data_IF_619131540998
#
_entry.id   IF_619131540998
#
_cell.length_a   1.000
_cell.length_b   1.000
_cell.length_c   1.000
_cell.angle_alpha   90.00
_cell.angle_beta   90.00
_cell.angle_gamma   90.00
#
_symmetry.space_group_name_H-M   'P 1'
#
loop_
_entity.id
_entity.type
_entity.pdbx_description
1 polymer ?
#
# COMPACT_ATOMS: atom_id res chain seq x y z
N UNK A 1 -4.09 6.88 -8.95
CA UNK A 1 -5.10 5.49 -9.05
C UNK A 1 -6.40 5.89 -9.73
N UNK A 2 -7.09 4.81 -10.13
CA UNK A 2 -8.32 4.57 -10.89
C UNK A 2 -9.41 3.61 -10.40
N UNK A 3 -10.61 4.22 -10.37
CA UNK A 3 -11.59 2.95 -10.20
C UNK A 3 -11.86 2.48 -11.57
N UNK A 4 -12.68 1.45 -11.78
CA UNK A 4 -13.92 0.83 -12.76
C UNK A 4 -14.70 1.96 -13.47
N UNK A 5 -15.18 2.94 -12.73
CA UNK A 5 -16.09 3.66 -13.12
C UNK A 5 -15.29 4.96 -13.73
N UNK A 6 -14.06 5.24 -13.69
CA UNK A 6 -12.92 6.08 -14.10
C UNK A 6 -12.54 7.00 -13.31
N UNK A 7 -13.18 7.24 -12.28
CA UNK A 7 -12.33 8.28 -11.06
C UNK A 7 -11.72 7.73 -10.65
N UNK A 8 -10.50 9.13 -10.84
CA UNK A 8 -9.07 9.18 -10.00
C UNK A 8 -8.83 10.16 -9.07
N UNK A 9 -7.98 9.69 -8.51
CA UNK A 9 -7.51 9.72 -7.69
C UNK A 9 -5.95 9.86 -7.07
N UNK A 10 -5.11 10.58 -6.11
CA UNK A 10 -3.42 10.73 -5.84
C UNK A 10 -3.66 10.91 -4.20
N UNK A 11 -2.38 10.14 -3.92
CA UNK A 11 -1.72 10.47 -2.93
C UNK A 11 -0.29 10.66 -3.26
N UNK A 12 -0.34 12.13 -2.36
CA UNK A 12 0.98 12.84 -2.68
C UNK A 12 2.27 13.22 -1.39
N UNK A 13 3.43 12.94 -1.48
CA UNK A 13 4.23 12.69 -0.21
C UNK A 13 5.51 13.25 -0.71
N UNK A 14 5.97 14.57 -0.25
CA UNK A 14 7.21 15.30 -0.18
C UNK A 14 8.34 14.91 0.07
N UNK A 15 8.57 13.34 0.59
CA UNK A 15 9.48 13.20 0.93
C UNK A 15 9.53 11.23 1.03
N UNK A 16 10.01 10.78 0.00
CA UNK A 16 10.07 9.36 0.06
C UNK A 16 11.47 8.41 0.32
N UNK A 17 12.28 7.86 0.58
CA UNK A 17 13.10 6.76 0.59
C UNK A 17 12.81 5.34 1.34
N UNK A 18 14.32 5.05 0.62
CA UNK A 18 13.72 3.43 1.11
C UNK A 18 15.55 2.77 1.94
N UNK A 19 15.50 2.04 2.71
CA UNK A 19 16.54 1.83 3.45
C UNK A 19 17.35 0.75 1.95
N UNK A 20 18.96 0.55 2.88
CA UNK A 20 19.04 -0.78 1.82
C UNK A 20 18.51 -2.38 2.78
N UNK A 21 19.07 -3.10 2.11
CA UNK A 21 18.37 -4.69 2.28
C UNK A 21 18.61 -5.00 3.95
N UNK A 22 20.41 -4.68 4.59
CA UNK A 22 20.28 -4.76 6.09
C UNK A 22 19.79 -4.29 6.92
N UNK A 23 18.94 -3.14 6.29
CA UNK A 23 17.53 -2.71 7.36
C UNK A 23 16.45 -3.36 6.71
N UNK A 24 16.34 -4.60 5.74
CA UNK A 24 14.69 -4.76 5.23
C UNK A 24 14.54 -3.88 4.60
N UNK A 25 14.87 -2.80 3.54
CA UNK A 25 13.53 -1.84 2.62
C UNK A 25 13.27 -1.09 3.39
N UNK A 26 13.59 -1.07 4.18
CA UNK A 26 12.35 -0.05 5.35
C UNK A 26 12.22 1.62 4.38
N UNK A 27 10.96 1.81 4.91
CA UNK A 27 10.03 3.03 4.01
C UNK A 27 10.39 4.10 5.03
N UNK A 28 10.59 5.31 4.34
CA UNK A 28 10.68 6.65 5.26
C UNK A 28 9.42 7.22 3.71
N UNK A 29 8.78 7.69 4.59
CA UNK A 29 7.64 8.49 3.92
C UNK A 29 6.66 9.82 4.75
N UNK A 30 6.69 10.81 3.82
CA UNK A 30 6.14 11.96 5.48
C UNK A 30 6.18 13.22 4.14
N UNK A 31 5.28 13.77 4.98
CA UNK A 31 4.82 15.54 3.99
C UNK A 31 3.93 15.27 2.79
N UNK A 32 2.86 14.40 3.32
CA UNK A 32 1.64 14.32 2.70
C UNK A 32 0.66 15.44 2.08
N UNK A 33 0.19 15.81 0.85
CA UNK A 33 -0.37 16.83 0.39
C UNK A 33 -1.31 15.61 -0.16
N UNK A 34 -3.13 15.84 0.52
CA UNK A 34 -4.20 15.01 -0.61
C UNK A 34 -4.38 15.54 -1.96
N UNK A 35 -4.63 14.84 -2.65
CA UNK A 35 -5.25 14.78 -4.31
C UNK A 35 -6.30 13.80 -4.50
N UNK A 36 -7.35 13.93 -3.12
CA UNK A 36 -8.45 12.77 -3.73
C UNK A 36 -8.88 11.75 -2.81
N UNK A 37 -7.65 10.89 -3.11
CA UNK A 37 -7.30 9.62 -1.77
C UNK A 37 -7.68 9.99 -0.71
N UNK A 38 -7.09 10.54 -0.13
CA UNK A 38 -6.44 10.67 1.21
C UNK A 38 -5.27 9.85 1.78
N UNK A 39 -4.70 9.77 2.63
CA UNK A 39 -3.27 9.44 3.64
C UNK A 39 -3.67 7.53 3.81
N UNK A 40 -3.29 6.86 2.84
CA UNK A 40 -2.84 5.11 3.38
C UNK A 40 -1.94 4.83 3.32
N UNK A 41 -0.81 5.50 3.41
CA UNK A 41 0.83 5.01 3.24
C UNK A 41 1.62 5.92 4.41
N UNK A 42 1.46 6.57 4.86
CA UNK A 42 1.74 7.12 6.40
C UNK A 42 1.82 6.08 7.51
N UNK A 43 0.74 4.84 7.27
CA UNK A 43 0.48 4.22 8.23
C UNK A 43 1.58 3.09 8.22
N UNK A 44 2.66 3.18 6.76
CA UNK A 44 3.43 2.13 6.89
C UNK A 44 4.34 2.96 6.80
N UNK A 45 5.06 4.00 7.36
CA UNK A 45 6.27 4.71 7.60
C UNK A 45 7.13 4.12 8.90
N UNK A 46 8.35 3.57 8.48
CA UNK A 46 9.35 2.97 9.50
C UNK A 46 8.88 1.76 9.58
N UNK A 47 8.57 1.16 8.52
CA UNK A 47 8.06 -0.34 8.60
C UNK A 47 8.96 -1.00 6.82
N UNK A 48 9.02 -2.33 7.47
CA UNK A 48 10.43 -3.27 6.89
C UNK A 48 9.18 -3.89 5.63
N UNK A 49 9.93 -4.06 4.57
CA UNK A 49 9.33 -4.81 3.18
C UNK A 49 9.23 -6.21 3.96
N UNK A 50 7.86 -6.84 3.73
CA UNK A 50 7.53 -8.32 3.72
C UNK A 50 7.07 -8.84 2.66
N UNK A 51 7.26 -10.03 2.58
CA UNK A 51 6.97 -11.13 1.14
C UNK A 51 6.49 -12.32 2.12
N UNK A 52 6.03 -13.36 1.59
CA UNK A 52 5.06 -14.38 2.04
C UNK A 52 6.20 -15.29 2.34
N UNK A 53 7.92 -15.04 2.02
CA UNK A 53 8.98 -16.23 2.47
C UNK A 53 10.13 -15.41 3.52
N UNK A 54 9.79 -14.04 3.80
CA UNK A 54 10.38 -13.05 4.80
C UNK A 54 9.52 -12.11 5.53
N UNK A 55 9.26 -12.58 6.29
CA UNK A 55 8.07 -12.47 7.58
C UNK A 55 8.79 -10.88 8.32
N UNK A 56 8.17 -9.60 7.74
CA UNK A 56 9.67 -8.58 8.46
C UNK A 56 7.92 -7.33 9.32
N UNK A 57 7.21 -7.94 9.33
CA UNK A 57 5.66 -7.25 9.56
C UNK A 57 5.82 -7.27 11.40
N UNK A 58 4.55 -6.29 12.16
CA UNK A 58 4.53 -6.56 13.23
C UNK A 58 3.52 -7.13 14.12
N UNK A 59 3.42 -7.92 13.24
CA UNK A 59 2.11 -8.98 13.80
C UNK A 59 2.62 -10.11 14.06
N UNK A 60 1.64 -11.24 14.62
CA UNK A 60 2.21 -12.63 15.37
C UNK A 60 2.12 -13.70 13.89
N UNK A 61 1.22 -13.16 13.01
CA UNK A 61 1.04 -13.68 11.63
C UNK A 61 1.77 -13.04 10.85
N UNK A 62 2.14 -13.73 9.19
CA UNK A 62 2.52 -12.83 8.16
C UNK A 62 1.57 -12.55 7.08
N UNK A 63 1.60 -10.96 7.51
CA UNK A 63 0.52 -10.31 6.35
C UNK A 63 1.06 -10.67 5.26
N UNK A 64 1.89 -10.65 5.13
CA UNK A 64 2.43 -10.82 3.40
C UNK A 64 1.52 -12.32 2.74
N UNK A 65 0.84 -13.09 3.40
CA UNK A 65 0.18 -14.68 3.25
C UNK A 65 -0.57 -14.32 3.45
N UNK A 66 -1.06 -13.60 4.16
CA UNK A 66 -3.07 -13.44 4.61
C UNK A 66 -3.45 -12.69 3.69
N UNK A 67 -2.93 -11.53 3.39
CA UNK A 67 -3.48 -10.03 2.54
C UNK A 67 -2.67 -10.43 0.97
N UNK A 68 -2.16 -11.87 0.86
CA UNK A 68 -1.62 -11.94 -1.04
C UNK A 68 -0.80 -10.84 -1.88
N UNK A 69 -0.21 -10.31 -1.17
CA UNK A 69 1.03 -9.57 -1.77
C UNK A 69 2.29 -9.42 -0.73
N UNK A 70 3.02 -8.34 -1.40
CA UNK A 70 4.38 -8.01 -0.84
C UNK A 70 4.45 -6.00 -0.54
N UNK A 71 4.08 -5.97 0.51
CA UNK A 71 4.35 -4.15 1.01
C UNK A 71 5.03 -4.55 2.31
N UNK A 72 5.70 -3.01 2.86
CA UNK A 72 6.09 -2.35 3.95
C UNK A 72 4.40 -2.89 5.24
N UNK A 73 4.13 -3.87 5.06
CA UNK A 73 2.95 -4.22 6.49
C UNK A 73 3.36 -3.83 8.14
N UNK A 74 2.16 -3.21 8.39
CA UNK A 74 2.15 -2.97 10.11
C UNK A 74 1.79 -3.97 10.39
N UNK A 75 0.07 -3.59 10.49
CA UNK A 75 -0.68 -4.59 11.48
C UNK A 75 -2.02 -4.50 10.80
N UNK A 76 -2.61 -4.40 10.02
CA UNK A 76 -1.48 -5.12 8.73
C UNK A 76 -1.24 -4.36 7.71
N UNK A 77 -1.94 -3.69 6.63
CA UNK A 77 -1.97 -2.47 6.19
C UNK A 77 -3.43 -1.40 5.97
N UNK A 78 -3.31 -0.40 5.56
CA UNK A 78 -4.19 0.07 4.73
C UNK A 78 -4.10 0.43 3.28
N UNK A 79 -2.85 0.36 2.76
CA UNK A 79 -2.53 0.15 1.11
C UNK A 79 -1.95 -1.01 0.75
N UNK A 80 -2.35 -2.01 -0.45
CA UNK A 80 -2.16 -3.11 -1.19
C UNK A 80 -1.43 -3.16 -2.33
N UNK A 81 -0.91 -1.98 -2.27
CA UNK A 81 -0.25 -1.76 -4.19
C UNK A 81 -0.29 -3.04 -4.85
N UNK A 82 0.54 -4.08 -4.07
CA UNK A 82 1.24 -5.22 -4.50
C UNK A 82 -0.23 -6.83 -4.58
N UNK A 83 -1.36 -6.67 -4.18
CA UNK A 83 -2.07 -7.30 -3.98
C UNK A 83 -2.56 -8.19 -5.13
N UNK A 84 -3.90 -8.99 -4.72
CA UNK A 84 -4.24 -9.69 -5.74
C UNK A 84 -5.43 -8.69 -6.86
N UNK A 85 -5.01 -8.69 -8.03
CA UNK A 85 -5.82 -7.75 -9.23
C UNK A 85 -7.59 -8.36 -9.09
N UNK A 86 -8.45 -8.17 -9.05
CA UNK A 86 -10.14 -8.17 -8.99
C UNK A 86 -10.65 -7.27 -9.55
N UNK A 87 -11.96 -7.61 -10.14
CA UNK A 87 -12.90 -6.11 -10.47
C UNK A 87 -13.75 -5.58 -9.70
N UNK A 88 -13.19 -4.56 -8.69
CA UNK A 88 -13.88 -3.89 -7.66
C UNK A 88 -13.98 -4.47 -6.67
N UNK A 89 -15.68 -4.27 -6.42
CA UNK A 89 -16.17 -4.64 -5.16
C UNK A 89 -15.72 -6.23 -5.36
N UNK A 90 -15.18 -6.68 -4.34
CA UNK A 90 -15.17 -8.29 -4.14
C UNK A 90 -14.85 -8.56 -2.72
N UNK A 91 -15.74 -8.94 -2.01
CA UNK A 91 -15.48 -9.59 -1.08
C UNK A 91 -15.52 -11.15 -0.49
N UNK A 92 -15.34 -11.88 -1.09
CA UNK A 92 -14.74 -13.12 -1.24
C UNK A 92 -13.88 -13.80 -0.10
N UNK A 93 -12.69 -13.12 -0.38
CA UNK A 93 -11.55 -12.55 0.41
C UNK A 93 -11.59 -11.50 0.83
N UNK A 94 -11.17 -10.89 2.05
CA UNK A 94 -11.54 -9.48 2.32
C UNK A 94 -9.85 -8.68 2.13
N UNK A 95 -9.89 -7.54 1.57
CA UNK A 95 -8.39 -6.64 2.09
C UNK A 95 -7.34 -7.39 1.53
N UNK A 96 -7.62 -8.35 0.29
CA UNK A 96 -6.50 -8.90 -0.71
C UNK A 96 -6.49 -8.45 -2.01
N UNK A 97 -7.13 -7.41 -2.41
CA UNK A 97 -7.07 -6.55 -3.54
C UNK A 97 -5.61 -5.41 -3.50
N UNK A 98 -5.56 -4.58 -5.12
CA UNK A 98 -5.05 -3.60 -5.21
C UNK A 98 -5.84 -2.13 -4.42
N UNK A 99 -5.79 -2.49 -3.15
CA UNK A 99 -6.65 -1.10 -2.55
C UNK A 99 -5.78 -0.25 -1.87
N UNK A 100 -6.40 0.69 -1.83
CA UNK A 100 -6.33 1.82 -0.81
C UNK A 100 -7.46 2.71 -0.30
N UNK A 101 -7.37 2.07 0.95
CA UNK A 101 -8.49 2.14 2.06
C UNK A 101 -9.00 3.88 2.48
N UNK A 102 -7.74 4.62 2.28
CA UNK A 102 -8.85 5.95 2.54
C UNK A 102 -9.62 6.27 1.38
N UNK A 103 -8.82 6.06 0.42
CA UNK A 103 -10.40 6.40 -0.77
C UNK A 103 -11.42 5.41 -1.25
N UNK A 104 -11.19 4.05 -1.20
CA UNK A 104 -11.96 2.86 -1.82
C UNK A 104 -12.56 2.28 -0.56
N UNK A 105 -11.98 1.83 0.20
CA UNK A 105 -12.66 1.26 1.52
C UNK A 105 -11.10 -0.34 1.40
N UNK A 106 -11.45 -1.60 2.00
CA UNK A 106 -10.32 -2.43 1.96
C UNK A 106 -10.82 -3.90 1.02
N UNK A 107 -12.16 -3.37 0.70
CA UNK A 107 -12.69 -4.16 -0.06
C UNK A 107 -13.10 -4.44 -1.35
N UNK A 108 -12.25 -3.03 -2.04
CA UNK A 108 -12.55 -2.37 -3.52
C UNK A 108 -10.90 -2.61 -4.12
N UNK A 109 -11.19 -3.55 -4.96
CA UNK A 109 -9.62 -3.52 -5.75
C UNK A 109 -9.84 -2.29 -6.74
N UNK A 110 -8.59 -1.51 -6.87
CA UNK A 110 -8.58 -0.52 -7.48
C UNK A 110 -7.82 -1.11 -9.23
N UNK A 111 -8.67 -0.42 -10.66
CA UNK A 111 -8.49 -0.87 -11.60
C UNK A 111 -6.83 -0.46 -11.90
N UNK A 112 -6.48 0.26 -11.29
CA UNK A 112 -4.87 1.00 -11.54
C UNK A 112 -4.32 1.60 -10.19
N UNK A 113 -3.08 1.34 -10.84
CA UNK A 113 -2.18 2.11 -9.33
C UNK A 113 -0.92 2.43 -9.82
N UNK A 114 -0.35 3.39 -9.50
CA UNK A 114 1.36 3.41 -9.93
C UNK A 114 2.12 4.15 -8.74
N UNK A 115 3.09 3.96 -8.55
CA UNK A 115 3.71 4.64 -7.77
C UNK A 115 5.09 5.27 -8.43
N UNK A 116 5.49 6.61 -8.47
CA UNK A 116 6.30 7.26 -9.11
C UNK A 116 6.94 8.30 -8.21
N UNK A 117 8.13 8.11 -8.52
CA UNK A 117 9.12 9.34 -7.51
C UNK A 117 9.78 10.78 -8.62
N UNK A 118 9.69 11.71 -8.10
CA UNK A 118 10.48 13.01 -8.40
C UNK A 118 11.78 13.25 -7.69
N UNK A 119 12.66 13.66 -7.96
CA UNK A 119 13.44 14.62 -7.26
C UNK A 119 12.90 16.04 -6.33
N UNK A 120 13.37 16.26 -5.48
CA UNK A 120 13.07 17.45 -4.33
C UNK A 120 14.12 18.50 -4.91
N UNK A 121 13.66 19.68 -5.63
CA UNK A 121 14.68 20.46 -5.75
C UNK A 121 15.07 21.78 -4.76
#
# INVERSE_FOLDING_TARGET
MEDFEGQRAFARYSSFSIDGEADGYTLHVSGFSNGGANDSLAFHDGRKFSTFDNDQDRTGENCAKLYLGAFWYAACHLANPNGLYHWGDDNTVPAVGILWASWKGHDYSLKSMSFMIRPVT
#
